data_IF_601624141753
#
_entry.id   IF_601624141753
#
_cell.length_a   1.000
_cell.length_b   1.000
_cell.length_c   1.000
_cell.angle_alpha   90.00
_cell.angle_beta   90.00
_cell.angle_gamma   90.00
#
_symmetry.space_group_name_H-M   'P 1'
#
loop_
_entity.id
_entity.type
_entity.pdbx_description
1 polymer ?
#
# COMPACT_ATOMS: atom_id res chain seq x y z
N UNK A 1 -1.41 13.81 8.45
CA UNK A 1 -1.43 12.56 7.99
C UNK A 1 -0.88 12.21 9.24
N UNK A 2 -1.28 10.95 9.73
CA UNK A 2 -0.90 9.98 11.29
C UNK A 2 -0.53 8.45 10.85
N UNK A 3 0.53 7.95 10.74
CA UNK A 3 1.03 6.91 10.82
C UNK A 3 -0.01 5.99 12.05
N UNK A 4 -0.70 4.63 11.95
CA UNK A 4 -0.77 4.06 13.30
C UNK A 4 -0.47 3.08 13.21
N UNK A 5 0.45 2.25 12.46
CA UNK A 5 1.09 1.07 12.51
C UNK A 5 2.25 0.96 11.27
N UNK A 6 3.04 0.57 10.97
CA UNK A 6 3.70 -0.08 9.81
C UNK A 6 4.78 -0.87 9.86
N UNK A 7 4.80 -2.27 9.13
CA UNK A 7 5.51 -3.06 9.33
C UNK A 7 6.30 -3.81 7.59
N UNK A 8 7.53 -3.96 7.88
CA UNK A 8 8.10 -4.54 6.80
C UNK A 8 8.68 -5.25 6.64
N UNK A 9 8.21 -6.59 5.65
CA UNK A 9 8.28 -7.65 5.17
C UNK A 9 8.04 -8.69 5.82
N UNK A 10 6.32 -8.61 6.15
CA UNK A 10 5.58 -9.49 7.46
C UNK A 10 6.06 -10.63 6.76
N UNK A 11 5.97 -12.64 7.07
CA UNK A 11 6.15 -13.24 6.41
C UNK A 11 5.61 -13.94 6.95
N UNK A 12 4.46 -14.75 6.33
CA UNK A 12 3.57 -15.75 6.94
C UNK A 12 3.93 -17.33 6.50
N UNK A 13 5.14 -18.17 7.05
CA UNK A 13 5.16 -19.66 6.91
C UNK A 13 4.30 -20.18 6.35
N UNK A 14 3.04 -20.53 6.78
CA UNK A 14 2.16 -21.31 6.29
C UNK A 14 0.74 -20.62 5.34
N UNK A 15 1.18 -19.45 4.86
CA UNK A 15 -0.23 -18.57 4.26
C UNK A 15 -0.47 -17.58 5.07
N UNK A 16 -1.93 -16.58 4.72
CA UNK A 16 -2.69 -16.11 5.02
C UNK A 16 -3.93 -16.36 4.87
N UNK A 17 -4.87 -15.58 5.98
CA UNK A 17 -6.02 -15.21 5.10
C UNK A 17 -6.72 -14.39 6.59
N UNK A 18 -7.10 -13.07 5.60
CA UNK A 18 -7.25 -12.37 6.39
C UNK A 18 -9.05 -11.34 5.90
N UNK A 19 -9.51 -11.32 6.51
CA UNK A 19 -11.00 -10.65 6.12
C UNK A 19 -11.45 -9.19 7.34
N UNK A 20 -11.52 -8.47 6.84
CA UNK A 20 -12.30 -7.30 7.05
C UNK A 20 -13.82 -6.80 6.82
N UNK A 21 -14.63 -8.07 6.99
CA UNK A 21 -16.43 -7.55 6.38
C UNK A 21 -16.49 -5.96 6.61
N UNK A 22 -16.13 -5.02 7.83
CA UNK A 22 -16.44 -3.63 7.36
C UNK A 22 -15.57 -2.91 7.27
N UNK A 23 -14.45 -3.47 7.03
CA UNK A 23 -13.11 -2.63 6.51
C UNK A 23 -12.43 -2.17 7.76
N UNK A 24 -11.71 -1.04 8.06
CA UNK A 24 -10.80 -0.69 9.19
C UNK A 24 -11.07 0.69 9.32
N UNK A 25 -10.75 1.35 9.72
CA UNK A 25 -10.82 3.25 10.20
C UNK A 25 -9.96 3.86 9.60
N UNK A 26 -8.75 2.63 9.64
CA UNK A 26 -7.24 3.69 8.96
C UNK A 26 -7.43 3.53 7.65
N UNK A 27 -6.95 4.02 6.49
CA UNK A 27 -6.33 3.57 5.31
C UNK A 27 -5.27 2.66 5.52
N UNK A 28 -5.19 1.39 4.52
CA UNK A 28 -4.32 0.37 4.43
C UNK A 28 -3.30 0.60 2.95
N UNK A 29 -2.18 0.97 3.39
CA UNK A 29 -1.49 0.36 2.16
C UNK A 29 -1.13 -1.23 2.66
N UNK A 30 -0.80 -1.89 1.54
CA UNK A 30 -0.39 -3.31 1.34
C UNK A 30 0.23 -3.22 0.34
N UNK A 31 1.59 -3.95 -0.04
CA UNK A 31 2.20 -3.99 -0.80
C UNK A 31 2.47 -5.70 -0.86
N UNK A 32 1.87 -6.08 -1.37
CA UNK A 32 1.84 -7.29 -2.21
C UNK A 32 2.98 -8.22 -2.48
N UNK A 33 4.07 -8.84 -1.93
CA UNK A 33 5.15 -9.60 -2.58
C UNK A 33 5.07 -10.78 -3.24
N UNK A 34 4.06 -11.31 -2.82
CA UNK A 34 3.94 -12.82 -3.19
C UNK A 34 2.74 -13.10 -3.68
N UNK A 35 2.01 -14.35 -5.13
CA UNK A 35 1.09 -14.25 -5.26
C UNK A 35 -0.60 -14.67 -4.28
N UNK A 36 -1.10 -13.43 -4.58
CA UNK A 36 -2.58 -13.71 -3.60
C UNK A 36 -4.03 -13.40 -4.65
N UNK A 37 -4.59 -14.40 -3.87
CA UNK A 37 -6.74 -13.66 -4.18
C UNK A 37 -6.72 -12.26 -3.25
N UNK A 38 -7.45 -11.05 -3.76
CA UNK A 38 -7.64 -9.72 -2.81
C UNK A 38 -9.00 -9.74 -3.66
N UNK A 39 -9.86 -9.42 -2.45
CA UNK A 39 -11.15 -8.47 -2.49
C UNK A 39 -11.51 -7.28 -1.94
N UNK A 40 -11.84 -6.32 -2.83
CA UNK A 40 -12.22 -5.30 -2.14
C UNK A 40 -13.74 -4.61 -2.49
N UNK A 41 -14.69 -4.44 -1.78
CA UNK A 41 -16.17 -4.55 -1.72
C UNK A 41 -16.47 -5.88 -2.53
N UNK A 42 -16.38 -5.96 -3.43
CA UNK A 42 -17.23 -6.73 -4.68
C UNK A 42 -16.11 -7.02 -5.71
N UNK A 43 -14.96 -6.55 -5.84
CA UNK A 43 -14.04 -6.37 -6.76
C UNK A 43 -13.15 -7.72 -6.33
N UNK A 44 -13.01 -8.26 -7.26
CA UNK A 44 -11.91 -9.80 -6.92
C UNK A 44 -10.88 -9.27 -8.21
N UNK A 45 -9.55 -9.55 -7.32
CA UNK A 45 -8.43 -9.45 -8.00
C UNK A 45 -7.19 -10.56 -7.88
N UNK A 46 -6.93 -11.21 -9.20
CA UNK A 46 -5.51 -12.05 -8.90
C UNK A 46 -4.17 -11.33 -8.68
N UNK A 47 -3.52 -11.47 -7.75
CA UNK A 47 -2.37 -10.79 -7.34
C UNK A 47 -1.23 -11.67 -8.27
N UNK A 48 -0.72 -11.27 -9.57
CA UNK A 48 0.48 -12.56 -9.61
C UNK A 48 1.86 -11.85 -9.77
N UNK A 49 1.99 -10.35 -9.70
CA UNK A 49 3.44 -9.77 -9.57
C UNK A 49 2.78 -9.08 -8.26
N UNK A 50 4.19 -8.72 -8.35
CA UNK A 50 3.98 -7.24 -6.90
C UNK A 50 3.48 -6.13 -6.72
N UNK A 51 2.15 -6.05 -6.04
CA UNK A 51 1.71 -4.78 -6.24
C UNK A 51 1.13 -4.25 -5.21
N UNK A 52 0.94 -2.91 -5.03
CA UNK A 52 0.35 -2.19 -3.85
C UNK A 52 -1.10 -1.11 -4.37
N UNK A 53 -1.69 -1.59 -3.10
CA UNK A 53 -2.78 -0.60 -3.18
C UNK A 53 -3.27 -0.27 -1.48
N UNK A 54 -3.95 0.70 -2.14
CA UNK A 54 -4.18 1.68 -1.10
C UNK A 54 -5.92 1.33 -1.14
N UNK A 55 -6.22 0.56 0.31
CA UNK A 55 -7.63 0.44 1.02
C UNK A 55 -7.88 1.66 1.43
N UNK A 56 -9.02 2.64 1.19
CA UNK A 56 -10.02 3.81 1.74
C UNK A 56 -10.56 3.08 3.02
N UNK A 57 -10.52 3.94 4.32
CA UNK A 57 -11.09 3.91 5.71
C UNK A 57 -12.38 3.02 5.37
N UNK A 58 -13.08 2.44 6.20
CA UNK A 58 -13.99 1.35 6.19
C UNK A 58 -14.42 1.26 5.50
N UNK A 59 -13.58 0.48 3.86
CA UNK A 59 -14.03 -0.89 3.12
C UNK A 59 -13.44 -1.96 3.30
N UNK A 60 -14.79 -2.76 2.52
CA UNK A 60 -14.47 -4.34 3.54
C UNK A 60 -13.55 -5.08 2.15
N UNK A 61 -12.39 -5.33 3.09
CA UNK A 61 -11.81 -5.83 2.18
C UNK A 61 -10.94 -7.70 2.80
N UNK A 62 -10.76 -8.31 1.84
CA UNK A 62 -10.10 -9.64 2.13
C UNK A 62 -9.00 -9.82 1.54
N UNK A 63 -8.03 -11.27 1.44
CA UNK A 63 -6.99 -11.30 1.11
C UNK A 63 -6.63 -12.90 1.51
N UNK A 64 -6.20 -13.83 0.40
CA UNK A 64 -5.61 -14.93 0.96
C UNK A 64 -4.54 -15.43 -0.03
N UNK A 65 -3.33 -15.82 0.42
CA UNK A 65 -2.33 -16.25 -0.29
C UNK A 65 -2.83 -17.48 -0.93
N UNK A 66 -1.50 -17.18 -2.05
CA UNK A 66 -1.80 -18.67 -3.17
C UNK A 66 -0.71 -19.34 -3.22
N UNK A 67 0.53 -19.30 -2.50
CA UNK A 67 1.52 -19.98 -2.28
C UNK A 67 2.02 -19.64 -0.73
N UNK A 68 2.52 -20.29 -0.46
CA UNK A 68 3.48 -20.34 0.65
C UNK A 68 5.01 -19.96 0.93
N UNK A 69 5.94 -19.34 1.24
CA UNK A 69 5.36 -18.55 2.41
C UNK A 69 4.46 -16.99 1.43
N UNK A 70 3.50 -16.53 2.52
CA UNK A 70 3.18 -15.02 1.78
C UNK A 70 4.11 -14.03 2.81
N UNK A 71 4.66 -13.07 1.49
CA UNK A 71 4.94 -11.70 2.10
C UNK A 71 4.37 -10.62 1.87
N UNK A 72 4.43 -9.49 2.62
CA UNK A 72 3.85 -8.21 2.41
C UNK A 72 4.47 -7.50 3.43
N UNK A 73 4.46 -6.16 2.75
CA UNK A 73 4.84 -5.06 3.58
C UNK A 73 3.50 -4.17 4.24
N UNK A 74 2.86 -3.01 4.83
CA UNK A 74 1.64 -2.78 5.22
C UNK A 74 2.09 -1.43 5.95
N UNK A 75 1.15 -0.38 6.19
CA UNK A 75 1.31 0.92 6.46
C UNK A 75 -0.27 0.93 6.91
N UNK A 76 -0.75 1.41 8.06
CA UNK A 76 -1.80 1.75 8.59
C UNK A 76 -1.57 3.39 8.55
N UNK A 77 -2.22 4.24 8.12
CA UNK A 77 -2.39 5.66 8.19
C UNK A 77 -3.94 6.41 8.21
N UNK A 78 -3.71 7.80 8.92
CA UNK A 78 -5.30 8.38 8.56
C UNK A 78 -4.95 9.63 7.83
N UNK A 79 -5.21 10.06 6.68
CA UNK A 79 -4.57 11.27 5.88
C UNK A 79 -5.86 12.28 6.72
N UNK A 80 -5.22 13.42 6.61
CA UNK A 80 -5.98 14.79 7.07
C UNK A 80 -6.47 15.57 6.17
N UNK A 81 -7.36 16.17 6.19
CA UNK A 81 -8.12 16.74 5.06
C UNK A 81 -7.25 17.99 4.64
N UNK A 82 -6.24 18.66 5.51
CA UNK A 82 -5.71 19.63 5.24
C UNK A 82 -4.33 18.89 4.52
N UNK A 83 -4.00 17.82 4.72
CA UNK A 83 -2.50 17.28 3.90
C UNK A 83 -2.58 17.45 2.38
N UNK A 84 -3.93 17.64 1.40
CA UNK A 84 -3.96 17.63 0.06
C UNK A 84 -3.89 16.14 -0.49
N UNK A 85 -3.75 14.99 0.53
CA UNK A 85 -2.49 13.89 0.46
C UNK A 85 -4.02 12.83 -0.59
N UNK A 86 -4.99 12.93 -0.49
CA UNK A 86 -5.92 12.70 -1.21
C UNK A 86 -6.31 13.23 -3.19
N UNK A 87 -6.46 14.48 -2.71
CA UNK A 87 -6.35 15.28 -4.03
C UNK A 87 -5.08 15.23 -5.01
N UNK A 88 -3.65 14.77 -4.44
CA UNK A 88 -2.63 14.61 -5.00
C UNK A 88 -2.49 13.53 -5.60
N UNK A 89 -3.25 12.35 -5.28
CA UNK A 89 -3.09 11.06 -5.90
C UNK A 89 -3.25 11.04 -7.47
N UNK A 90 -2.72 10.48 -7.84
CA UNK A 90 -2.66 10.25 -9.22
C UNK A 90 -2.88 8.69 -9.87
N UNK A 91 -3.59 8.32 -9.19
CA UNK A 91 -3.61 6.38 -9.18
C UNK A 91 -4.89 6.48 -8.27
N UNK A 92 -5.78 5.24 -8.66
CA UNK A 92 -6.83 5.06 -8.09
C UNK A 92 -6.94 4.51 -6.46
N UNK A 93 -7.44 4.54 -5.49
CA UNK A 93 -7.81 4.05 -4.52
C UNK A 93 -8.57 2.27 -4.80
N UNK A 94 -8.33 1.84 -4.18
CA UNK A 94 -9.11 0.36 -3.65
C UNK A 94 -9.11 -0.35 -5.17
N UNK A 95 -7.99 -0.31 -5.90
CA UNK A 95 -7.33 -1.13 -6.75
C UNK A 95 -5.92 -1.52 -6.60
N UNK A 96 -5.68 -2.30 -7.22
CA UNK A 96 -4.03 -3.11 -6.84
C UNK A 96 -3.00 -2.39 -8.54
N UNK A 97 -2.31 -1.73 -7.65
CA UNK A 97 -1.61 -1.24 -8.83
C UNK A 97 0.32 -1.61 -8.89
N UNK A 98 0.34 -2.89 -10.02
CA UNK A 98 1.49 -3.68 -10.40
C UNK A 98 2.88 -2.38 -9.90
N UNK A 99 3.72 -3.09 -9.28
CA UNK A 99 4.79 -2.19 -9.53
C UNK A 99 6.15 -2.94 -10.20
N UNK A 100 6.56 -1.97 -10.96
CA UNK A 100 7.81 -1.71 -12.00
C UNK A 100 8.90 -1.26 -11.53
N UNK A 101 9.11 -0.61 -10.24
CA UNK A 101 10.35 0.23 -9.74
C UNK A 101 10.29 -0.09 -8.00
N UNK A 102 10.09 -1.32 -7.85
CA UNK A 102 10.71 -1.45 -6.65
C UNK A 102 11.40 -1.40 -5.73
N UNK A 103 12.84 -0.93 -6.47
CA UNK A 103 14.09 -0.68 -6.17
C UNK A 103 13.69 0.47 -5.32
N UNK A 104 13.06 1.60 -6.07
CA UNK A 104 12.65 2.70 -5.42
C UNK A 104 11.87 3.11 -4.16
N UNK A 105 11.01 2.17 -4.58
CA UNK A 105 9.40 1.96 -3.49
C UNK A 105 10.38 1.25 -2.05
N UNK A 106 10.92 -0.12 -2.18
CA UNK A 106 11.80 -0.82 -1.16
C UNK A 106 12.32 0.52 0.33
N UNK A 107 13.29 1.24 -0.28
CA UNK A 107 13.50 2.14 0.84
C UNK A 107 13.27 3.00 1.41
N UNK A 108 11.99 3.68 0.56
CA UNK A 108 11.10 4.58 1.13
C UNK A 108 9.90 3.89 2.33
N UNK A 109 9.63 2.46 1.77
CA UNK A 109 8.55 1.56 2.88
C UNK A 109 9.47 1.32 4.21
N UNK A 110 10.56 1.14 3.64
CA UNK A 110 11.87 1.10 4.46
C UNK A 110 12.23 2.23 5.79
N UNK A 111 12.08 3.23 5.69
CA UNK A 111 12.85 4.53 6.20
C UNK A 111 11.02 4.84 6.79
N UNK A 112 9.81 4.69 6.32
CA UNK A 112 8.68 5.10 6.96
C UNK A 112 8.59 4.10 8.50
N UNK A 113 8.88 2.87 8.05
CA UNK A 113 8.85 1.83 9.12
C UNK A 113 9.81 1.89 10.03
N UNK A 114 11.25 2.45 10.16
CA UNK A 114 11.71 2.79 10.71
C UNK A 114 11.51 4.44 12.05
N UNK A 115 10.71 5.25 10.61
CA UNK A 115 10.30 6.31 11.35
C UNK A 115 9.38 6.64 12.63
N UNK A 116 8.74 5.03 12.19
CA UNK A 116 7.80 5.15 13.22
C UNK A 116 8.08 4.56 14.34
N UNK A 117 8.95 3.50 14.52
CA UNK A 117 9.70 2.83 15.88
C UNK A 117 10.82 3.76 16.41
N UNK A 118 11.70 4.72 15.89
CA UNK A 118 12.25 5.36 16.20
C UNK A 118 11.86 7.04 16.30
N UNK A 119 10.94 7.00 16.21
CA UNK A 119 10.25 8.84 15.99
C UNK A 119 11.09 10.06 17.06
N UNK A 120 11.57 10.68 16.05
CA UNK A 120 11.76 12.42 16.60
C UNK A 120 10.88 13.18 16.89
N UNK A 121 11.09 14.43 17.06
CA UNK A 121 10.14 15.32 17.46
C UNK A 121 9.45 16.53 15.96
N UNK A 122 10.41 15.38 14.95
CA UNK A 122 9.93 16.23 13.53
C UNK A 122 9.32 14.48 12.74
N UNK A 123 8.99 14.17 13.70
CA UNK A 123 8.09 12.24 12.84
C UNK A 123 7.05 12.77 11.87
N UNK A 124 6.09 14.05 12.33
CA UNK A 124 5.00 14.45 11.50
C UNK A 124 5.19 14.73 10.33
N UNK A 125 6.42 15.86 9.97
CA UNK A 125 6.75 16.42 8.63
C UNK A 125 7.35 15.28 7.83
N UNK A 126 8.67 14.23 8.73
CA UNK A 126 9.19 13.39 8.15
C UNK A 126 8.16 12.54 7.61
N UNK A 127 6.91 12.10 8.18
CA UNK A 127 6.45 10.85 7.77
C UNK A 127 5.33 11.21 6.53
N UNK A 128 4.84 12.57 6.32
CA UNK A 128 4.32 13.26 5.38
C UNK A 128 5.44 13.16 4.36
N UNK A 129 6.50 13.89 4.17
CA UNK A 129 7.25 13.63 2.95
C UNK A 129 7.48 12.41 2.54
N UNK A 130 7.84 11.35 3.24
CA UNK A 130 7.76 9.98 3.00
C UNK A 130 6.49 9.85 2.28
N UNK A 131 5.52 9.77 2.78
CA UNK A 131 4.22 9.39 2.32
C UNK A 131 4.01 9.82 0.77
N UNK A 132 4.10 11.19 0.62
CA UNK A 132 4.25 11.91 -0.38
C UNK A 132 4.88 11.46 -1.46
N UNK A 133 6.08 11.10 -1.38
CA UNK A 133 7.40 10.42 -2.31
C UNK A 133 6.97 8.98 -2.38
N UNK A 134 6.59 8.33 -1.52
CA UNK A 134 6.07 6.86 -1.76
C UNK A 134 4.58 7.24 -2.63
N UNK A 135 4.15 7.99 -2.42
CA UNK A 135 2.47 8.29 -3.65
C UNK A 135 3.62 8.46 -5.19
N UNK A 136 4.27 9.52 -4.98
CA UNK A 136 4.80 9.70 -6.37
C UNK A 136 5.58 8.69 -6.93
N UNK A 137 6.00 7.71 -6.37
CA UNK A 137 7.02 6.47 -7.29
C UNK A 137 5.35 5.28 -7.49
N UNK A 138 4.80 4.63 -6.70
CA UNK A 138 3.48 4.10 -7.35
C UNK A 138 2.66 4.87 -7.64
N UNK A 139 2.92 6.17 -8.17
CA UNK A 139 1.78 6.81 -9.56
C UNK A 139 3.17 6.44 -10.24
N UNK A 140 4.24 6.76 -10.30
CA UNK A 140 5.21 6.30 -11.93
C UNK A 140 5.12 5.17 -12.56
N UNK A 141 4.80 3.92 -11.55
CA UNK A 141 4.21 2.46 -11.77
C UNK A 141 3.30 2.27 -12.52
N UNK A 142 1.95 3.07 -12.14
CA UNK A 142 0.58 3.58 -12.75
C UNK A 142 1.06 3.95 -14.24
N UNK A 143 1.30 5.30 -14.12
CA UNK A 143 1.41 6.21 -15.26
C UNK A 143 2.23 5.34 -16.42
N UNK A 144 3.22 4.38 -16.15
CA UNK A 144 4.20 3.45 -17.10
C UNK A 144 3.67 3.02 -17.66
N UNK A 145 2.12 2.18 -16.99
CA UNK A 145 1.38 0.88 -17.10
C UNK A 145 0.07 1.37 -18.13
N UNK A 146 -0.25 2.31 -17.84
CA UNK A 146 -1.63 3.32 -18.52
C UNK A 146 -1.22 3.98 -20.10
N UNK A 147 0.12 4.45 -19.49
CA UNK A 147 0.45 5.12 -21.06
C UNK A 147 0.87 3.80 -21.97
N UNK A 148 1.47 2.93 -21.82
CA UNK A 148 2.14 2.15 -22.88
C UNK A 148 0.49 1.76 -22.96
N UNK A 149 -0.54 1.38 -22.70
CA UNK A 149 -1.96 0.76 -23.01
C UNK A 149 -2.40 1.82 -23.74
N UNK A 150 -2.60 3.17 -23.69
CA UNK A 150 -2.58 4.25 -24.09
C UNK A 150 -2.66 4.33 -25.85
N UNK A 151 -1.19 3.90 -25.91
CA UNK A 151 -0.58 4.23 -27.06
C UNK A 151 -0.52 3.14 -27.98
N UNK A 152 -1.25 2.12 -27.85
CA UNK A 152 -1.41 0.69 -28.24
C UNK A 152 -2.42 0.73 -29.88
#
# INVERSE_FOLDING_TARGET
MHIHNAIYNTIHKDGIFLSKASGIADFLLLYIKTPALLQVYENTYTITDPSVIIISGYSPYKYLSVTKPYCDDYIHFLPRDTDGFLKELHFPLNKPIKINNHHLIDPIIHAICREYYEATEYVLDIQYHQMMLLMARIGESWSAEHYQNSHV
#
